data_IF_793775651211
#
_entry.id   IF_793775651211
#
_cell.length_a   1.000
_cell.length_b   1.000
_cell.length_c   1.000
_cell.angle_alpha   90.00
_cell.angle_beta   90.00
_cell.angle_gamma   90.00
#
_symmetry.space_group_name_H-M   'P 1'
#
loop_
_entity.id
_entity.type
_entity.pdbx_description
1 polymer ?
#
# COMPACT_ATOMS: atom_id res chain seq x y z
N UNK A 1 -55.28 21.31 -15.68
CA UNK A 1 -54.36 21.06 -15.80
C UNK A 1 -53.03 20.56 -14.05
N UNK A 2 -53.01 19.97 -13.78
CA UNK A 2 -51.64 18.99 -13.78
C UNK A 2 -50.61 19.80 -13.99
N UNK A 3 -50.33 19.66 -12.58
CA UNK A 3 -49.03 18.93 -11.83
C UNK A 3 -48.47 18.78 -12.74
N UNK A 4 -47.42 19.32 -12.64
CA UNK A 4 -45.34 18.64 -12.68
C UNK A 4 -44.72 19.76 -12.66
N UNK A 5 -44.41 20.35 -10.79
CA UNK A 5 -43.44 21.42 -10.74
C UNK A 5 -42.39 21.06 -9.36
N UNK A 6 -42.23 19.63 -8.91
CA UNK A 6 -41.68 18.75 -7.90
C UNK A 6 -41.29 17.58 -8.08
N UNK A 7 -40.55 17.31 -9.08
CA UNK A 7 -40.38 15.85 -9.55
C UNK A 7 -38.55 15.97 -9.91
N UNK A 8 -38.05 17.24 -9.84
CA UNK A 8 -36.23 16.91 -9.75
C UNK A 8 -35.80 17.16 -8.37
N UNK A 9 -36.04 16.18 -7.55
CA UNK A 9 -35.37 16.25 -6.91
C UNK A 9 -34.59 15.07 -6.80
N UNK A 10 -33.34 15.51 -7.05
CA UNK A 10 -32.07 14.83 -7.56
C UNK A 10 -32.20 13.03 -6.67
N UNK A 11 -32.18 12.49 -7.69
CA UNK A 11 -31.73 10.82 -8.04
C UNK A 11 -30.08 11.14 -7.02
N UNK A 12 -29.93 10.79 -6.11
CA UNK A 12 -28.22 10.59 -5.96
C UNK A 12 -28.02 11.36 -4.51
N UNK A 13 -28.45 12.10 -3.53
CA UNK A 13 -28.35 13.04 -2.84
C UNK A 13 -29.03 12.64 -1.36
N UNK A 14 -29.70 11.14 -1.58
CA UNK A 14 -30.00 10.93 -0.09
C UNK A 14 -29.19 10.24 0.78
N UNK A 15 -29.95 9.95 2.25
CA UNK A 15 -28.58 9.64 3.03
C UNK A 15 -28.29 8.23 2.83
N UNK A 16 -28.71 7.71 2.01
CA UNK A 16 -28.50 6.42 1.46
C UNK A 16 -27.35 6.27 0.82
N UNK A 17 -27.59 7.14 -0.14
CA UNK A 17 -26.69 7.80 -1.59
C UNK A 17 -25.15 7.80 -1.03
N UNK A 18 -25.40 8.35 -0.03
CA UNK A 18 -24.60 9.40 0.54
C UNK A 18 -23.43 8.05 1.49
N UNK A 19 -24.26 7.09 2.09
CA UNK A 19 -23.82 6.00 2.98
C UNK A 19 -22.89 4.96 1.46
N UNK A 20 -23.52 4.71 0.61
CA UNK A 20 -23.24 3.25 -0.28
C UNK A 20 -22.47 3.83 -1.40
N UNK A 21 -22.30 5.29 -2.16
CA UNK A 21 -21.14 5.99 -2.69
C UNK A 21 -19.56 5.67 -2.22
N UNK A 22 -19.58 5.55 -1.37
CA UNK A 22 -17.88 5.24 -0.14
C UNK A 22 -17.79 4.03 -0.40
N UNK A 23 -18.86 2.99 -0.17
CA UNK A 23 -19.12 1.13 -0.21
C UNK A 23 -18.90 0.92 -1.52
N UNK A 24 -19.16 1.19 -2.57
CA UNK A 24 -18.93 1.08 -3.97
C UNK A 24 -17.28 1.29 -4.37
N UNK A 25 -17.38 2.48 -3.53
CA UNK A 25 -15.70 3.07 -4.34
C UNK A 25 -14.91 1.85 -3.25
N UNK A 26 -14.85 1.65 -2.30
CA UNK A 26 -13.89 0.80 -1.24
C UNK A 26 -13.77 -0.89 -2.08
N UNK A 27 -15.75 -1.16 -2.78
CA UNK A 27 -15.65 -2.66 -3.34
C UNK A 27 -15.20 -2.58 -4.39
N UNK A 28 -14.89 -1.39 -5.56
CA UNK A 28 -14.17 -1.04 -6.59
C UNK A 28 -12.75 -1.44 -6.26
N UNK A 29 -11.96 -0.61 -5.76
CA UNK A 29 -10.84 -0.80 -5.15
C UNK A 29 -9.95 -1.89 -4.63
N UNK A 30 -10.74 -2.17 -4.29
CA UNK A 30 -10.62 -3.77 -3.55
C UNK A 30 -10.25 -5.01 -4.47
N UNK A 31 -11.66 -4.99 -5.59
CA UNK A 31 -11.66 -5.67 -6.65
C UNK A 31 -10.22 -5.39 -7.28
N UNK A 32 -10.23 -4.29 -7.83
CA UNK A 32 -9.19 -4.02 -8.70
C UNK A 32 -7.62 -3.94 -7.96
N UNK A 33 -7.60 -4.01 -6.74
CA UNK A 33 -6.25 -3.69 -5.88
C UNK A 33 -6.08 -6.22 -5.72
N UNK A 34 -7.33 -6.30 -5.53
CA UNK A 34 -7.03 -7.68 -5.70
C UNK A 34 -6.80 -8.48 -6.91
N UNK A 35 -7.36 -7.97 -8.09
CA UNK A 35 -7.24 -8.26 -9.33
C UNK A 35 -5.65 -8.57 -9.87
N UNK A 36 -5.18 -7.12 -9.34
CA UNK A 36 -3.74 -6.59 -9.99
C UNK A 36 -2.91 -7.70 -8.99
N UNK A 37 -3.09 -8.01 -8.06
CA UNK A 37 -2.55 -8.77 -6.94
C UNK A 37 -2.11 -10.34 -7.60
N UNK A 38 -3.61 -10.97 -8.10
CA UNK A 38 -4.01 -12.32 -8.32
C UNK A 38 -2.71 -13.21 -9.47
N UNK A 39 -2.18 -12.32 -9.94
CA UNK A 39 -0.76 -13.09 -10.18
C UNK A 39 0.32 -13.34 -9.26
N UNK A 40 0.34 -12.58 -8.26
CA UNK A 40 1.13 -12.58 -7.02
C UNK A 40 0.46 -14.10 -6.14
N UNK A 41 -0.62 -14.00 -5.88
CA UNK A 41 -1.05 -14.93 -4.94
C UNK A 41 -1.21 -16.24 -5.91
N UNK A 42 -1.20 -15.90 -6.94
CA UNK A 42 -1.31 -17.76 -7.71
C UNK A 42 0.06 -17.98 -7.63
N UNK A 43 1.39 -16.96 -7.86
CA UNK A 43 2.26 -17.30 -7.50
C UNK A 43 2.76 -18.39 -6.53
N UNK A 44 2.08 -17.49 -4.95
CA UNK A 44 2.33 -17.76 -3.80
C UNK A 44 2.06 -18.79 -3.63
N UNK A 45 0.61 -19.51 -4.08
CA UNK A 45 0.16 -20.59 -3.79
C UNK A 45 1.08 -21.93 -4.69
N UNK A 46 1.38 -21.47 -5.78
CA UNK A 46 1.83 -22.94 -6.39
C UNK A 46 3.35 -23.05 -6.11
N UNK A 47 4.43 -21.84 -5.48
CA UNK A 47 5.38 -21.97 -4.79
C UNK A 47 4.58 -22.93 -3.64
N UNK A 48 5.79 -24.14 -2.80
CA UNK A 48 5.38 -24.51 -1.74
C UNK A 48 5.94 -23.58 -1.06
N UNK A 49 5.61 -23.27 0.37
CA UNK A 49 6.32 -22.87 1.89
C UNK A 49 7.49 -23.57 1.23
N UNK A 50 8.55 -22.75 1.11
CA UNK A 50 10.14 -23.51 1.35
C UNK A 50 10.83 -22.89 1.50
N UNK A 51 12.09 -22.50 2.14
CA UNK A 51 12.92 -21.27 2.17
C UNK A 51 13.68 -21.38 1.20
N UNK A 52 13.76 -21.93 0.36
CA UNK A 52 14.50 -22.33 -0.99
C UNK A 52 13.79 -21.47 -2.27
N UNK A 53 12.37 -21.06 -1.84
CA UNK A 53 11.20 -20.45 -2.90
C UNK A 53 10.96 -18.93 -2.39
N UNK A 54 11.87 -18.29 -1.09
CA UNK A 54 11.16 -17.06 -0.63
C UNK A 54 12.09 -16.21 -1.82
N UNK A 55 13.29 -16.12 -2.31
CA UNK A 55 13.37 -14.81 -3.47
C UNK A 55 12.39 -14.89 -4.30
N UNK A 56 11.84 -16.31 -4.99
CA UNK A 56 10.83 -16.06 -6.01
C UNK A 56 9.92 -15.87 -5.66
N UNK A 57 9.52 -15.89 -4.38
CA UNK A 57 8.39 -15.29 -3.98
C UNK A 57 8.24 -13.81 -3.76
N UNK A 58 8.99 -13.47 -3.30
CA UNK A 58 9.77 -11.98 -3.43
C UNK A 58 9.40 -11.19 -4.52
N UNK A 59 9.67 -12.04 -5.84
CA UNK A 59 9.96 -11.26 -7.06
C UNK A 59 8.40 -11.17 -7.56
N UNK A 60 7.94 -12.14 -7.06
CA UNK A 60 6.53 -12.43 -7.51
C UNK A 60 5.70 -11.41 -6.95
N UNK A 61 6.20 -10.27 -6.02
CA UNK A 61 5.34 -9.26 -5.12
C UNK A 61 5.66 -7.91 -5.97
N UNK A 62 6.32 -8.22 -7.02
CA UNK A 62 6.55 -6.99 -7.95
C UNK A 62 4.94 -6.07 -8.16
N UNK A 63 4.53 -6.75 -8.90
CA UNK A 63 3.19 -6.12 -8.93
C UNK A 63 2.33 -5.32 -7.97
N UNK A 64 2.90 -5.87 -6.64
CA UNK A 64 2.02 -5.32 -5.25
C UNK A 64 2.16 -3.88 -5.11
N UNK A 65 3.52 -3.67 -5.31
CA UNK A 65 3.83 -1.66 -5.34
C UNK A 65 3.01 -0.94 -6.01
N UNK A 66 2.84 -0.77 -7.11
CA UNK A 66 1.99 -0.18 -8.32
C UNK A 66 0.36 -0.38 -8.08
N UNK A 67 0.08 -1.71 -7.23
CA UNK A 67 -0.98 -1.74 -7.16
C UNK A 67 -1.41 -0.97 -5.70
N UNK A 68 -0.65 -1.13 -5.05
CA UNK A 68 -0.71 0.06 -3.71
C UNK A 68 -0.85 1.22 -3.73
N UNK A 69 0.35 1.74 -4.73
CA UNK A 69 0.81 3.09 -5.38
C UNK A 69 -0.50 3.82 -5.65
N UNK A 70 -1.19 2.97 -6.71
CA UNK A 70 -2.61 3.38 -7.35
C UNK A 70 -3.52 3.15 -6.12
N UNK A 71 -4.04 2.26 -5.56
CA UNK A 71 -5.21 2.19 -4.55
C UNK A 71 -4.94 3.54 -3.62
N UNK A 72 -3.63 3.95 -2.96
CA UNK A 72 -3.60 4.92 -2.60
C UNK A 72 -4.02 6.35 -3.09
N UNK A 73 -3.12 6.74 -4.31
CA UNK A 73 -3.39 7.95 -5.42
C UNK A 73 -5.05 7.91 -5.51
N UNK A 74 -6.01 6.59 -5.65
CA UNK A 74 -7.42 6.68 -5.89
C UNK A 74 -8.35 6.79 -4.69
N UNK A 75 -7.77 6.84 -3.06
CA UNK A 75 -8.53 7.10 -2.13
C UNK A 75 -8.20 8.30 -1.73
N UNK A 76 -6.82 8.47 -1.95
CA UNK A 76 -6.53 10.10 -1.64
C UNK A 76 -7.08 11.20 -2.60
N UNK A 77 -7.63 11.07 -3.66
CA UNK A 77 -8.36 11.67 -4.78
C UNK A 77 -9.71 11.41 -4.55
N UNK A 78 -10.29 10.79 -3.68
CA UNK A 78 -11.75 10.54 -3.30
C UNK A 78 -12.28 12.01 -2.90
N UNK A 79 -12.91 12.67 -3.92
CA UNK A 79 -13.49 13.82 -3.64
C UNK A 79 -15.26 13.56 -2.92
N UNK A 80 -15.40 13.94 -1.15
CA UNK A 80 -16.89 13.56 -1.02
C UNK A 80 -17.64 13.56 -1.69
N UNK A 81 -18.03 14.69 -3.04
CA UNK A 81 -18.73 14.43 -4.21
C UNK A 81 -19.39 13.59 -4.72
N UNK A 82 -20.31 13.24 -4.87
CA UNK A 82 -21.24 12.71 -5.16
C UNK A 82 -21.65 11.80 -6.56
N UNK A 83 -21.11 12.75 -7.77
CA UNK A 83 -21.46 13.17 -8.82
C UNK A 83 -20.00 12.02 -9.76
N UNK A 84 -18.90 12.05 -8.85
CA UNK A 84 -17.82 11.59 -9.72
C UNK A 84 -17.21 10.12 -9.38
N UNK A 85 -18.69 9.24 -10.60
CA UNK A 85 -18.15 7.90 -10.25
C UNK A 85 -17.24 7.10 -11.15
N UNK A 86 -16.48 7.41 -10.92
CA UNK A 86 -14.92 6.90 -11.93
C UNK A 86 -13.86 6.33 -11.11
N UNK A 87 -13.83 5.39 -9.69
CA UNK A 87 -13.12 4.53 -9.40
C UNK A 87 -11.49 3.84 -10.00
N UNK A 88 -12.12 3.59 -10.95
CA UNK A 88 -11.43 3.23 -11.88
C UNK A 88 -10.48 3.49 -12.99
N UNK A 89 -11.55 4.37 -13.07
CA UNK A 89 -10.33 5.58 -13.80
C UNK A 89 -9.32 6.15 -13.27
N UNK A 90 -9.54 6.44 -12.00
CA UNK A 90 -8.49 7.17 -10.53
C UNK A 90 -7.42 5.98 -10.49
N UNK A 91 -7.87 4.43 -10.07
CA UNK A 91 -6.82 3.75 -9.87
C UNK A 91 -5.94 3.77 -11.13
N UNK A 92 -6.12 3.53 -12.47
CA UNK A 92 -5.70 3.50 -13.26
C UNK A 92 -5.07 4.66 -13.99
N UNK A 93 -5.14 5.84 -13.87
CA UNK A 93 -4.57 6.97 -13.99
C UNK A 93 -3.44 7.34 -13.13
N UNK A 94 -3.12 6.82 -11.72
CA UNK A 94 -2.75 6.65 -10.60
C UNK A 94 -1.34 5.51 -11.02
N UNK A 95 -2.06 4.44 -11.66
CA UNK A 95 -1.26 3.70 -11.97
C UNK A 95 -0.04 3.42 -12.78
N UNK A 96 -0.28 4.06 -13.96
CA UNK A 96 0.33 4.47 -15.04
C UNK A 96 1.06 5.80 -14.89
N UNK A 97 0.57 7.06 -13.78
CA UNK A 97 1.92 8.00 -13.27
C UNK A 97 2.94 7.65 -12.36
N UNK A 98 2.38 6.57 -11.55
CA UNK A 98 3.27 6.51 -10.54
C UNK A 98 3.84 5.48 -10.56
N UNK A 99 4.22 3.72 -11.69
CA UNK A 99 4.76 2.79 -11.72
C UNK A 99 5.53 3.28 -12.05
N UNK A 100 6.44 4.15 -13.18
CA UNK A 100 7.57 4.60 -13.01
C UNK A 100 8.46 4.40 -12.11
N UNK A 101 7.70 5.64 -11.60
CA UNK A 101 8.72 5.54 -10.02
C UNK A 101 9.09 5.26 -8.88
N UNK A 102 7.89 4.00 -8.61
CA UNK A 102 7.44 2.96 -7.78
C UNK A 102 8.42 1.88 -8.26
N UNK A 103 8.09 1.38 -9.08
CA UNK A 103 9.06 0.46 -9.41
C UNK A 103 10.14 0.25 -9.43
N UNK A 104 10.50 1.15 -9.82
CA UNK A 104 11.88 1.99 -9.20
C UNK A 104 12.83 1.79 -7.59
N UNK A 105 12.07 1.95 -7.06
CA UNK A 105 12.22 1.99 -5.56
C UNK A 105 12.03 0.84 -4.64
N UNK A 106 10.70 0.00 -5.59
CA UNK A 106 10.09 -1.41 -5.50
C UNK A 106 11.20 -2.71 -5.62
N UNK A 107 11.43 -2.23 -6.80
CA UNK A 107 12.83 -3.37 -6.98
C UNK A 107 13.76 -3.62 -6.18
N UNK A 108 14.26 -2.15 -5.92
CA UNK A 108 15.63 -2.64 -5.22
C UNK A 108 15.29 -3.27 -3.28
N UNK A 109 14.46 -2.76 -2.72
CA UNK A 109 13.43 -3.14 -1.99
C UNK A 109 13.41 -4.57 -2.14
N UNK A 110 12.63 -4.83 -2.73
CA UNK A 110 12.09 -6.63 -2.87
C UNK A 110 13.54 -7.01 -3.33
N UNK A 111 14.46 -6.71 -3.36
CA UNK A 111 15.90 -7.65 -4.31
C UNK A 111 16.80 -7.85 -2.36
N UNK A 112 16.82 -6.54 -1.77
CA UNK A 112 17.22 -6.46 -0.26
C UNK A 112 16.27 -7.34 0.24
N UNK A 113 15.22 -7.49 0.34
CA UNK A 113 14.14 -8.73 0.72
C UNK A 113 14.66 -10.23 0.46
N UNK A 114 15.03 -9.83 -0.54
CA UNK A 114 14.95 -11.44 -1.36
C UNK A 114 16.30 -11.76 -0.36
N UNK A 115 17.44 -11.16 0.00
CA UNK A 115 18.79 -10.98 0.56
C UNK A 115 18.58 -11.38 1.15
N UNK A 116 17.73 -11.13 2.59
CA UNK A 116 17.50 -11.09 3.64
C UNK A 116 17.00 -12.72 4.19
N UNK A 117 15.73 -12.80 3.40
CA UNK A 117 15.31 -13.81 3.32
C UNK A 117 16.24 -15.21 3.14
N UNK A 118 16.90 -15.34 1.93
CA UNK A 118 18.00 -16.16 2.28
C UNK A 118 18.93 -16.59 3.52
N UNK A 119 19.18 -15.52 3.73
CA UNK A 119 20.37 -15.36 4.97
C UNK A 119 19.56 -15.80 5.95
N UNK A 120 18.30 -15.33 6.28
CA UNK A 120 17.71 -16.08 7.35
C UNK A 120 17.14 -17.45 7.10
N UNK A 121 16.87 -17.58 5.79
CA UNK A 121 16.27 -19.46 5.98
C UNK A 121 17.54 -20.36 6.19
N UNK A 122 19.07 -19.59 5.45
CA UNK A 122 20.25 -20.66 5.93
C UNK A 122 21.03 -20.17 7.16
N UNK A 123 21.01 -19.43 8.08
CA UNK A 123 21.18 -19.08 9.39
C UNK A 123 21.06 -19.72 9.99
N UNK A 124 20.69 -20.80 10.33
CA UNK A 124 20.16 -22.17 11.00
C UNK A 124 21.98 -23.36 10.41
N UNK A 125 21.99 -23.87 9.12
CA UNK A 125 22.79 -24.15 8.55
C UNK A 125 24.11 -23.66 8.59
N UNK A 126 24.44 -22.77 8.67
CA UNK A 126 25.63 -21.36 8.96
C UNK A 126 25.95 -21.27 9.99
N UNK A 127 25.35 -21.57 11.42
CA UNK A 127 25.44 -21.08 12.88
C UNK A 127 26.08 -20.16 13.10
N UNK A 128 24.97 -19.17 12.13
CA UNK A 128 24.77 -17.42 12.66
C UNK A 128 24.68 -17.38 13.95
N UNK A 129 25.34 -16.57 14.55
CA UNK A 129 24.64 -15.82 16.01
C UNK A 129 23.84 -15.40 16.13
N UNK A 130 22.47 -15.78 17.15
CA UNK A 130 21.31 -15.18 17.18
C UNK A 130 21.32 -13.19 17.19
N UNK A 131 22.23 -12.74 17.57
CA UNK A 131 22.00 -11.17 17.64
C UNK A 131 22.59 -10.70 15.92
N UNK A 132 22.85 -11.45 15.09
CA UNK A 132 23.08 -11.43 13.56
C UNK A 132 21.43 -11.55 13.03
N UNK A 133 21.02 -13.02 13.40
CA UNK A 133 19.43 -12.91 12.61
C UNK A 133 18.36 -11.82 13.09
N UNK A 134 18.81 -11.63 14.41
CA UNK A 134 17.82 -10.11 15.28
C UNK A 134 18.45 -8.86 14.37
N UNK A 135 19.35 -8.93 14.13
CA UNK A 135 20.12 -7.59 13.23
C UNK A 135 19.55 -7.63 11.96
N UNK A 136 19.44 -8.91 11.06
CA UNK A 136 18.97 -9.13 9.52
C UNK A 136 16.92 -8.46 9.96
N UNK A 137 16.16 -8.86 10.99
CA UNK A 137 14.92 -9.05 11.16
C UNK A 137 14.41 -7.25 11.05
N UNK A 138 15.52 -6.69 11.97
CA UNK A 138 15.21 -5.01 12.42
C UNK A 138 15.37 -4.36 11.09
N UNK A 139 16.49 -4.90 10.66
CA UNK A 139 16.80 -4.27 9.31
C UNK A 139 15.67 -4.52 7.97
N UNK A 140 14.73 -5.65 7.85
CA UNK A 140 13.88 -6.06 7.12
C UNK A 140 12.71 -4.96 7.87
N UNK A 141 12.11 -4.80 8.63
CA UNK A 141 11.10 -3.79 9.58
C UNK A 141 11.25 -2.85 9.28
N UNK A 142 12.94 -1.96 9.39
CA UNK A 142 12.95 -0.98 9.03
C UNK A 142 13.08 -0.19 7.40
N UNK A 143 13.47 -0.97 6.53
CA UNK A 143 13.24 -1.63 4.87
C UNK A 143 11.84 -1.04 4.59
N UNK A 144 10.96 -1.87 5.12
CA UNK A 144 9.44 -2.15 5.40
C UNK A 144 8.92 -0.78 5.53
N UNK A 145 9.45 0.10 6.68
CA UNK A 145 9.02 1.08 6.81
C UNK A 145 9.05 2.27 6.05
N UNK A 146 10.42 2.35 5.51
CA UNK A 146 11.10 3.14 4.83
C UNK A 146 10.17 2.69 3.31
N UNK A 147 9.79 1.97 2.52
CA UNK A 147 9.37 1.63 1.37
C UNK A 147 7.73 2.05 1.28
N UNK A 148 7.23 1.96 2.70
CA UNK A 148 6.05 2.35 2.77
C UNK A 148 5.77 4.07 2.79
N UNK A 149 6.72 4.82 3.70
CA UNK A 149 6.76 5.94 3.74
C UNK A 149 6.91 6.83 2.01
N UNK A 150 7.74 6.23 1.43
CA UNK A 150 8.46 6.18 0.05
C UNK A 150 7.54 6.04 -0.82
N UNK A 151 6.41 5.05 -0.56
CA UNK A 151 5.60 4.82 -1.36
C UNK A 151 4.48 6.05 -1.08
N UNK A 152 4.16 6.40 -0.26
CA UNK A 152 3.10 7.35 0.22
C UNK A 152 3.56 8.72 -0.44
N UNK A 153 4.93 8.71 -0.69
CA UNK A 153 5.14 10.30 -0.91
C UNK A 153 5.13 9.74 -2.19
N UNK A 154 5.51 8.68 -2.77
CA UNK A 154 5.20 8.67 -4.18
C UNK A 154 4.30 9.05 -4.98
N UNK A 155 3.06 8.62 -4.19
CA UNK A 155 1.53 8.20 -4.57
C UNK A 155 1.28 9.67 -4.75
N UNK A 156 1.20 10.57 -3.94
CA UNK A 156 0.67 12.15 -3.38
C UNK A 156 1.76 13.41 -3.68
N UNK A 157 2.71 12.93 -4.12
CA UNK A 157 3.76 13.70 -5.12
C UNK A 157 4.73 13.92 -6.06
N UNK A 158 4.78 14.41 -7.08
CA UNK A 158 5.62 14.32 -8.22
C UNK A 158 6.97 14.81 -7.87
N UNK A 159 8.00 14.14 -7.31
CA UNK A 159 9.27 14.05 -6.94
C UNK A 159 10.06 13.21 -7.43
N UNK A 160 11.63 13.15 -7.97
CA UNK A 160 12.49 12.72 -8.27
C UNK A 160 12.74 11.63 -7.55
N UNK A 161 12.93 9.97 -7.84
CA UNK A 161 12.80 8.97 -6.93
C UNK A 161 13.89 9.25 -5.98
N UNK A 162 15.10 9.91 -6.23
CA UNK A 162 16.05 9.79 -5.40
C UNK A 162 15.44 10.76 -4.18
N UNK A 163 15.56 11.87 -4.73
CA UNK A 163 14.84 12.69 -3.44
C UNK A 163 13.34 12.21 -2.38
N UNK A 164 12.68 11.81 -2.90
CA UNK A 164 11.82 10.50 -2.61
C UNK A 164 12.73 9.46 -1.37
N UNK A 165 13.47 8.87 -1.90
CA UNK A 165 14.24 7.92 -1.05
C UNK A 165 15.13 8.33 0.13
N UNK A 166 15.82 9.74 -0.27
CA UNK A 166 16.18 10.63 1.20
C UNK A 166 15.16 11.11 2.24
N UNK A 167 13.96 11.83 1.15
CA UNK A 167 12.82 12.13 2.39
C UNK A 167 12.14 10.88 2.90
N UNK A 168 12.22 9.81 2.70
CA UNK A 168 11.41 8.91 3.42
C UNK A 168 12.65 8.14 4.72
N UNK A 169 13.08 8.35 4.04
CA UNK A 169 14.56 7.90 5.06
C UNK A 169 14.83 9.18 6.27
N UNK A 170 14.63 10.45 6.27
CA UNK A 170 14.68 11.39 6.74
C UNK A 170 13.55 10.88 7.80
N UNK A 171 12.13 10.98 7.19
CA UNK A 171 10.78 11.20 7.77
C UNK A 171 10.73 9.73 9.16
N UNK A 172 11.48 8.94 8.54
CA UNK A 172 11.62 7.60 9.22
C UNK A 172 11.69 8.12 11.13
N UNK A 173 12.91 8.56 11.21
CA UNK A 173 13.49 9.38 12.39
C UNK A 173 12.98 10.65 13.13
N UNK A 174 11.91 11.49 12.12
CA UNK A 174 11.42 12.53 12.44
C UNK A 174 9.95 12.57 12.69
N UNK A 175 9.10 11.48 12.02
CA UNK A 175 7.63 11.77 12.85
C UNK A 175 7.73 10.10 13.62
N UNK A 176 8.11 9.56 14.41
CA UNK A 176 7.97 8.35 15.25
C UNK A 176 6.74 8.21 15.20
N UNK A 177 5.28 9.02 15.71
CA UNK A 177 3.97 8.75 15.74
C UNK A 177 3.48 7.63 14.69
N UNK A 178 3.85 8.57 13.37
CA UNK A 178 3.90 7.99 12.49
C UNK A 178 4.56 6.67 11.77
N UNK A 179 5.86 6.46 12.80
CA UNK A 179 6.22 5.19 12.50
C UNK A 179 5.98 4.34 13.32
N UNK A 180 5.44 4.50 14.50
CA UNK A 180 4.63 3.63 14.82
C UNK A 180 3.34 2.84 14.63
N UNK A 181 2.67 4.14 14.28
CA UNK A 181 1.68 3.44 13.59
C UNK A 181 1.47 2.89 12.60
N UNK A 182 2.45 2.79 11.43
CA UNK A 182 2.87 1.99 10.86
C UNK A 182 3.74 0.63 10.96
N UNK A 183 4.08 0.47 11.86
CA UNK A 183 4.08 -0.38 12.68
C UNK A 183 3.11 -1.23 13.63
N UNK A 184 2.33 -0.67 13.59
CA UNK A 184 1.01 -1.37 13.67
C UNK A 184 0.42 -2.07 12.79
N UNK A 185 0.38 -1.76 12.21
CA UNK A 185 -0.85 -1.88 10.57
C UNK A 185 0.42 -2.88 10.10
N UNK A 186 2.07 -2.71 10.44
CA UNK A 186 2.31 -3.94 9.89
C UNK A 186 2.39 -5.29 10.86
N UNK A 187 2.40 -4.90 11.94
CA UNK A 187 1.78 -6.24 12.27
C UNK A 187 0.85 -6.47 12.31
N UNK A 188 -0.20 -6.11 12.93
CA UNK A 188 -1.66 -6.72 12.40
C UNK A 188 -1.63 -7.43 10.98
N UNK A 189 -0.92 -6.75 9.80
CA UNK A 189 -0.62 -7.44 8.15
C UNK A 189 -0.38 -9.03 8.48
N UNK A 190 1.14 -8.89 8.97
CA UNK A 190 1.86 -9.78 9.43
C UNK A 190 0.75 -10.97 10.40
N UNK A 191 0.04 -10.28 11.38
CA UNK A 191 -1.07 -11.19 12.00
C UNK A 191 -2.00 -11.93 11.52
N UNK A 192 -2.68 -11.43 10.69
CA UNK A 192 -3.47 -11.57 9.86
C UNK A 192 -2.78 -12.63 8.23
N UNK A 193 -1.77 -13.01 8.13
CA UNK A 193 -1.07 -13.83 7.13
C UNK A 193 -0.64 -15.21 7.94
N UNK A 194 -0.09 -14.78 9.44
CA UNK A 194 0.13 -16.19 10.31
C UNK A 194 -0.86 -16.72 10.65
N UNK A 195 -2.14 -16.04 10.77
CA UNK A 195 -3.12 -17.28 11.50
C UNK A 195 -4.06 -17.50 10.09
N UNK A 196 -4.12 -16.73 9.19
CA UNK A 196 -5.08 -16.87 8.12
C UNK A 196 -4.36 -17.36 6.90
N UNK A 197 -4.36 -16.26 5.76
CA UNK A 197 -3.75 -16.32 4.49
C UNK A 197 -3.16 -15.04 3.66
N UNK A 198 -2.50 -15.32 2.95
CA UNK A 198 -2.20 -13.89 2.19
C UNK A 198 -3.31 -13.23 0.94
N UNK A 199 -4.38 -14.24 0.78
CA UNK A 199 -5.47 -13.87 0.26
C UNK A 199 -6.64 -12.91 0.95
N UNK A 200 -6.81 -13.57 2.76
CA UNK A 200 -7.70 -12.35 3.43
C UNK A 200 -7.08 -11.43 3.45
N UNK A 201 -5.92 -11.23 3.14
CA UNK A 201 -4.65 -9.95 3.64
C UNK A 201 -4.98 -9.07 2.40
N UNK A 202 -5.23 -9.45 1.06
CA UNK A 202 -5.30 -9.27 -0.42
C UNK A 202 -6.91 -8.69 -0.41
N UNK A 203 -7.84 -9.38 0.28
CA UNK A 203 -9.64 -8.87 0.53
C UNK A 203 -9.80 -7.83 1.11
N UNK A 204 -8.91 -7.34 2.20
CA UNK A 204 -8.97 -6.29 3.13
C UNK A 204 -7.75 -5.39 3.05
N UNK A 205 -7.07 -5.32 1.53
CA UNK A 205 -6.20 -4.70 1.49
C UNK A 205 -6.53 -3.15 1.28
N UNK A 206 -7.46 -2.75 0.46
CA UNK A 206 -8.25 -1.35 0.43
C UNK A 206 -8.18 -0.83 1.86
N UNK A 207 -8.32 -1.34 3.00
CA UNK A 207 -8.82 -1.19 4.04
C UNK A 207 -7.46 -0.91 4.72
N UNK A 208 -6.48 -1.72 4.67
CA UNK A 208 -5.17 -1.79 5.01
C UNK A 208 -4.87 -0.37 4.38
N UNK A 209 -4.65 -0.12 3.04
CA UNK A 209 -4.88 1.04 2.56
C UNK A 209 -5.43 2.44 2.84
N UNK A 210 -6.19 2.42 3.70
CA UNK A 210 -7.12 3.33 3.95
C UNK A 210 -6.60 3.94 5.54
N UNK A 211 -6.37 2.85 5.87
CA UNK A 211 -5.44 2.52 7.65
C UNK A 211 -4.44 3.66 7.32
N UNK A 212 -3.35 3.33 6.44
CA UNK A 212 -1.81 3.72 6.23
C UNK A 212 -2.38 5.62 5.87
N UNK A 213 -3.34 5.59 4.76
CA UNK A 213 -3.48 7.27 4.53
C UNK A 213 -3.81 7.76 6.18
N UNK A 214 -4.88 7.22 6.69
CA UNK A 214 -4.92 7.73 7.60
C UNK A 214 -3.99 8.51 8.58
N UNK A 215 -2.88 7.02 9.19
CA UNK A 215 -1.56 7.31 9.95
C UNK A 215 -0.99 8.22 9.20
N UNK A 216 -0.52 8.25 7.99
CA UNK A 216 -0.09 8.96 7.34
C UNK A 216 -0.40 10.60 7.00
N UNK A 217 -2.06 10.87 7.65
CA UNK A 217 -2.04 11.80 7.23
C UNK A 217 -1.41 13.74 7.70
N UNK A 218 -0.44 13.18 9.20
CA UNK A 218 0.27 14.09 9.31
C UNK A 218 1.52 13.94 8.84
N UNK A 219 1.92 13.20 8.07
CA UNK A 219 3.10 13.69 7.41
C UNK A 219 2.87 14.04 6.08
N UNK A 220 1.70 13.86 5.21
CA UNK A 220 1.46 14.55 3.91
C UNK A 220 1.04 16.18 4.32
N UNK A 221 0.40 16.38 5.05
CA UNK A 221 0.16 17.93 5.43
C UNK A 221 1.89 18.54 6.14
N UNK A 222 2.39 17.85 6.73
CA UNK A 222 3.99 18.56 6.61
C UNK A 222 4.24 18.78 5.46
N UNK A 223 4.73 17.62 4.90
CA UNK A 223 5.24 18.03 2.85
C UNK A 223 4.27 18.67 2.14
N UNK A 224 3.32 18.96 2.03
CA UNK A 224 2.74 20.01 2.00
C UNK A 224 2.71 21.57 1.80
N UNK A 225 3.04 21.61 3.63
CA UNK A 225 3.36 22.80 3.88
C UNK A 225 4.83 23.12 3.91
N UNK A 226 5.79 22.10 3.35
CA UNK A 226 6.97 22.65 3.56
C UNK A 226 7.65 22.87 2.24
N UNK A 227 6.97 22.15 0.74
CA UNK A 227 7.47 22.01 -0.25
C UNK A 227 6.33 22.16 -1.02
N UNK A 228 4.70 22.71 -0.85
CA UNK A 228 4.23 23.14 -1.86
C UNK A 228 3.36 24.13 -1.37
N UNK A 229 3.76 25.69 -0.07
CA UNK A 229 2.98 26.24 0.22
C UNK A 229 4.14 27.77 -0.33
#
# INVERSE_FOLDING_TARGET
MKHEATADRQFGEGPLARVTAPIYSFLVLDLLLFATTLPTLIALVVLRRDASNAPLAIACALPVGPALSAALYALSRRSPDLTDLRPAAAFWRGYRMNAGGVVRIWVPYLAGMALIAENLSHAEAAAVPGWWRAALVVLAVAATLWVINALMISSLFAFRTIDVARLSAYFLGRTRGVTLGNLGILIAAAAVVGISSEAVLALFAVLFAAALLHVCSPLTDQVEKDFTA
#
